data_IF_039668298170
#
_entry.id   IF_039668298170
#
_cell.length_a   1.000
_cell.length_b   1.000
_cell.length_c   1.000
_cell.angle_alpha   90.00
_cell.angle_beta   90.00
_cell.angle_gamma   90.00
#
_symmetry.space_group_name_H-M   'P 1'
#
loop_
_entity.id
_entity.type
_entity.pdbx_description
1 polymer ?
#
# COMPACT_ATOMS: atom_id res chain seq x y z
N UNK A 1 -38.92 46.90 -11.63
CA UNK A 1 -37.87 46.33 -12.67
C UNK A 1 -36.75 46.01 -12.33
N UNK A 2 -36.19 45.68 -11.34
CA UNK A 2 -35.27 45.78 -10.78
C UNK A 2 -34.39 44.47 -10.17
N UNK A 3 -35.71 43.82 -9.53
CA UNK A 3 -35.69 42.88 -8.64
C UNK A 3 -35.32 41.26 -9.49
N UNK A 4 -35.93 41.25 -10.69
CA UNK A 4 -35.70 39.99 -11.67
C UNK A 4 -34.25 39.73 -12.05
N UNK A 5 -33.31 40.81 -12.34
CA UNK A 5 -31.75 41.36 -12.45
C UNK A 5 -30.65 40.16 -11.41
N UNK A 6 -31.33 40.83 -10.18
CA UNK A 6 -30.70 40.31 -9.08
C UNK A 6 -30.49 38.93 -8.91
N UNK A 7 -31.73 38.29 -9.62
CA UNK A 7 -31.67 36.51 -9.28
C UNK A 7 -31.14 36.01 -9.87
N UNK A 8 -30.70 36.63 -11.53
CA UNK A 8 -30.23 35.57 -12.30
C UNK A 8 -28.34 36.13 -12.42
N UNK A 9 -28.23 36.93 -11.61
CA UNK A 9 -27.07 36.92 -11.34
C UNK A 9 -26.39 36.40 -10.13
N UNK A 10 -27.26 36.20 -9.07
CA UNK A 10 -26.92 34.87 -7.98
C UNK A 10 -27.01 33.91 -8.77
N UNK A 11 -27.56 33.01 -10.01
CA UNK A 11 -28.00 31.86 -10.15
C UNK A 11 -26.58 31.20 -11.12
N UNK A 12 -26.01 32.56 -12.11
CA UNK A 12 -24.89 32.71 -12.83
C UNK A 12 -23.41 32.48 -11.99
N UNK A 13 -23.23 32.86 -10.56
CA UNK A 13 -22.62 32.89 -9.82
C UNK A 13 -22.66 31.29 -9.00
N UNK A 14 -23.75 31.14 -8.71
CA UNK A 14 -23.68 29.76 -8.12
C UNK A 14 -23.22 28.57 -9.43
N UNK A 15 -23.58 28.18 -10.25
CA UNK A 15 -23.46 27.90 -11.79
C UNK A 15 -21.73 27.67 -12.01
N UNK A 16 -21.50 29.05 -11.86
CA UNK A 16 -19.84 29.06 -11.69
C UNK A 16 -19.03 28.64 -10.77
N UNK A 17 -19.68 28.64 -9.49
CA UNK A 17 -18.96 27.90 -8.02
C UNK A 17 -19.03 26.27 -8.37
N UNK A 18 -20.06 25.70 -8.84
CA UNK A 18 -20.60 24.42 -9.28
C UNK A 18 -19.45 23.71 -10.25
N UNK A 19 -18.92 25.00 -11.17
CA UNK A 19 -18.65 24.44 -12.05
C UNK A 19 -17.31 24.57 -11.63
N UNK A 20 -16.63 25.11 -11.21
CA UNK A 20 -15.03 25.33 -10.35
C UNK A 20 -15.07 23.87 -9.40
N UNK A 21 -16.31 23.43 -9.15
CA UNK A 21 -16.09 22.32 -8.26
C UNK A 21 -16.17 20.50 -8.48
N UNK A 22 -16.85 20.66 -10.42
CA UNK A 22 -16.52 19.64 -10.83
C UNK A 22 -15.06 19.62 -11.50
N UNK A 23 -14.38 20.31 -11.70
CA UNK A 23 -13.42 20.43 -12.42
C UNK A 23 -12.11 19.88 -11.50
N UNK A 24 -11.95 19.82 -10.34
CA UNK A 24 -11.09 18.74 -9.36
C UNK A 24 -11.38 17.15 -9.76
N UNK A 25 -10.54 17.22 -11.46
CA UNK A 25 -10.15 15.93 -11.56
C UNK A 25 -9.42 14.80 -10.31
N UNK A 26 -10.17 13.54 -10.19
CA UNK A 26 -9.13 12.63 -9.23
C UNK A 26 -7.69 12.70 -9.28
N UNK A 27 -7.18 12.42 -8.39
CA UNK A 27 -5.50 12.61 -8.80
C UNK A 27 -5.22 10.87 -9.34
N UNK A 28 -5.45 10.84 -10.67
CA UNK A 28 -4.76 9.80 -11.09
C UNK A 28 -3.42 9.11 -10.59
N UNK A 29 -3.64 7.93 -9.67
CA UNK A 29 -2.81 7.23 -9.26
C UNK A 29 -1.59 6.91 -10.04
N UNK A 30 -0.26 7.75 -10.13
CA UNK A 30 0.49 7.35 -10.87
C UNK A 30 1.43 6.51 -10.34
N UNK A 31 1.60 4.85 -10.93
CA UNK A 31 2.15 3.99 -10.98
C UNK A 31 3.33 4.81 -11.17
N UNK A 32 4.49 4.70 -10.82
CA UNK A 32 6.13 5.19 -11.38
C UNK A 32 6.19 4.19 -12.01
N UNK A 33 5.98 4.42 -13.65
CA UNK A 33 6.62 3.53 -14.93
C UNK A 33 7.71 3.34 -15.21
N UNK A 34 8.69 4.10 -14.26
CA UNK A 34 10.57 4.02 -14.76
C UNK A 34 10.70 2.48 -14.32
N UNK A 35 10.39 1.27 -13.38
CA UNK A 35 10.86 0.38 -13.37
C UNK A 35 10.21 -0.36 -13.88
N UNK A 36 8.89 -0.34 -15.02
CA UNK A 36 8.24 -1.09 -16.15
C UNK A 36 9.22 -0.70 -17.71
N UNK A 37 9.84 0.61 -17.72
CA UNK A 37 10.52 0.92 -19.28
C UNK A 37 12.15 0.29 -19.00
N UNK A 38 12.97 -0.32 -17.81
CA UNK A 38 13.98 -0.90 -17.91
C UNK A 38 13.84 -1.80 -17.93
N UNK A 39 12.79 -3.21 -17.86
CA UNK A 39 12.70 -4.37 -17.79
C UNK A 39 12.43 -4.96 -19.27
N UNK A 40 12.06 -3.49 -20.38
CA UNK A 40 12.09 -3.60 -21.53
C UNK A 40 13.03 -4.22 -22.11
N UNK A 41 14.51 -3.37 -22.32
CA UNK A 41 15.55 -3.07 -22.86
C UNK A 41 16.44 -4.05 -22.75
N UNK A 42 16.40 -5.16 -22.01
CA UNK A 42 17.12 -6.36 -21.68
C UNK A 42 17.42 -7.55 -22.44
N UNK A 43 16.40 -7.98 -23.50
CA UNK A 43 15.79 -8.79 -24.42
C UNK A 43 16.42 -8.96 -25.79
N UNK A 44 17.69 -7.80 -26.17
CA UNK A 44 18.44 -7.55 -27.19
C UNK A 44 19.29 -8.46 -27.86
N UNK A 45 19.97 -8.56 -26.72
CA UNK A 45 21.45 -9.71 -27.49
C UNK A 45 21.99 -10.52 -26.66
N UNK A 46 21.35 -11.83 -27.31
CA UNK A 46 22.15 -13.26 -27.40
C UNK A 46 23.44 -13.39 -27.56
N UNK A 47 23.87 -13.67 -26.40
CA UNK A 47 25.48 -14.19 -26.18
C UNK A 47 25.92 -14.61 -25.01
N UNK A 48 24.94 -15.63 -24.29
CA UNK A 48 25.19 -15.97 -22.79
C UNK A 48 24.33 -16.86 -22.58
N UNK A 49 24.60 -17.92 -23.43
CA UNK A 49 23.75 -19.07 -23.11
C UNK A 49 24.42 -20.62 -22.03
N UNK A 50 25.30 -19.67 -21.70
CA UNK A 50 26.05 -21.19 -20.34
C UNK A 50 26.35 -20.55 -18.92
N UNK A 51 25.75 -19.09 -18.41
CA UNK A 51 25.38 -18.81 -16.87
C UNK A 51 23.86 -19.07 -16.94
N UNK A 52 23.13 -19.84 -17.55
CA UNK A 52 21.47 -20.21 -17.08
C UNK A 52 22.19 -21.29 -15.91
N UNK A 53 22.73 -21.18 -15.10
CA UNK A 53 22.28 -22.16 -13.51
C UNK A 53 21.77 -20.55 -12.82
N UNK A 54 20.91 -20.14 -13.59
CA UNK A 54 19.97 -18.68 -12.79
C UNK A 54 18.74 -19.59 -12.13
N UNK A 55 19.07 -20.02 -10.84
CA UNK A 55 18.13 -20.29 -9.52
C UNK A 55 16.62 -20.38 -10.52
N UNK A 56 15.88 -21.48 -10.78
CA UNK A 56 14.60 -21.29 -11.07
C UNK A 56 13.46 -20.50 -10.41
N UNK A 57 13.48 -19.62 -10.11
CA UNK A 57 12.51 -18.98 -8.91
C UNK A 57 11.22 -19.64 -9.23
N UNK A 58 10.36 -20.61 -8.33
CA UNK A 58 9.27 -20.69 -8.03
C UNK A 58 8.41 -20.30 -7.40
N UNK A 59 7.04 -19.56 -7.97
CA UNK A 59 5.64 -18.53 -7.61
C UNK A 59 5.70 -19.94 -6.61
N UNK A 60 5.13 -19.58 -5.52
CA UNK A 60 4.18 -20.59 -4.52
C UNK A 60 3.06 -19.42 -5.33
N UNK A 61 1.54 -20.10 -5.06
CA UNK A 61 0.44 -19.29 -5.64
C UNK A 61 -0.03 -19.78 -3.84
N UNK A 62 -1.22 -18.48 -3.72
CA UNK A 62 -1.38 -18.00 -2.73
C UNK A 62 -0.42 -18.17 -1.11
N UNK A 63 0.84 -17.88 -0.94
CA UNK A 63 1.50 -17.61 -0.34
C UNK A 63 1.59 -16.20 0.26
N UNK A 64 1.44 -15.77 1.44
CA UNK A 64 1.51 -14.48 2.39
C UNK A 64 2.36 -13.54 1.27
N UNK A 65 2.44 -12.27 1.30
CA UNK A 65 3.49 -11.49 0.95
C UNK A 65 3.37 -10.11 1.08
N UNK A 66 4.19 -9.38 1.39
CA UNK A 66 4.45 -7.83 1.62
C UNK A 66 5.02 -7.39 0.19
N UNK A 67 5.49 -7.59 -0.68
CA UNK A 67 6.09 -7.40 -1.32
C UNK A 67 6.17 -8.01 -2.79
N UNK A 68 5.82 -7.40 -4.06
CA UNK A 68 6.43 -8.56 -5.33
C UNK A 68 7.43 -9.64 -5.45
N UNK A 69 8.59 -9.42 -4.78
CA UNK A 69 9.73 -9.99 -4.75
C UNK A 69 9.43 -11.36 -3.67
N UNK A 70 8.45 -11.29 -3.04
CA UNK A 70 8.54 -12.19 -1.75
C UNK A 70 7.83 -13.66 -2.20
N UNK A 71 7.09 -13.17 -3.53
CA UNK A 71 6.67 -14.54 -4.66
C UNK A 71 7.46 -15.33 -5.37
N UNK A 72 8.87 -14.50 -5.50
CA UNK A 72 9.80 -15.04 -5.97
C UNK A 72 11.10 -15.98 -5.22
N UNK A 73 10.40 -16.98 -4.76
CA UNK A 73 11.44 -18.18 -4.14
C UNK A 73 12.27 -18.58 -4.63
N UNK A 74 13.94 -18.21 -4.30
CA UNK A 74 14.92 -19.37 -4.80
C UNK A 74 15.04 -20.31 -4.29
N UNK A 75 14.56 -21.33 -5.04
CA UNK A 75 14.97 -22.71 -4.74
C UNK A 75 16.39 -23.23 -4.87
N UNK A 76 16.80 -23.75 -3.74
CA UNK A 76 18.68 -24.23 -3.78
C UNK A 76 18.86 -25.39 -5.67
N UNK A 77 19.75 -25.19 -5.63
CA UNK A 77 20.66 -26.05 -6.90
C UNK A 77 19.68 -27.27 -7.23
N UNK A 78 19.26 -27.19 -8.75
CA UNK A 78 18.57 -28.49 -8.90
C UNK A 78 19.11 -29.76 -8.21
N UNK A 79 18.30 -30.83 -8.26
CA UNK A 79 19.10 -32.01 -8.52
C UNK A 79 19.01 -32.74 -9.65
N UNK A 80 20.73 -33.10 -9.71
CA UNK A 80 21.31 -32.91 -11.16
C UNK A 80 20.32 -34.26 -12.35
N UNK A 81 19.29 -34.38 -12.19
CA UNK A 81 18.46 -35.34 -13.19
C UNK A 81 17.59 -35.72 -13.47
N UNK A 82 17.01 -34.00 -13.70
CA UNK A 82 15.87 -33.53 -14.74
C UNK A 82 15.86 -32.68 -15.70
N UNK A 83 17.09 -32.98 -16.50
CA UNK A 83 17.27 -32.47 -18.28
C UNK A 83 16.62 -33.03 -19.06
N UNK A 84 15.43 -32.83 -19.11
CA UNK A 84 14.62 -33.48 -20.13
C UNK A 84 13.04 -33.09 -21.01
N UNK A 85 12.30 -32.73 -19.71
CA UNK A 85 11.14 -32.06 -19.84
C UNK A 85 10.83 -30.65 -19.32
N UNK A 86 11.13 -29.41 -19.86
CA UNK A 86 10.78 -28.26 -19.08
C UNK A 86 10.90 -27.41 -20.22
N UNK A 87 10.89 -27.13 -21.37
CA UNK A 87 10.34 -26.26 -22.23
C UNK A 87 9.54 -25.41 -22.17
N UNK A 88 9.21 -24.95 -20.81
CA UNK A 88 8.43 -24.12 -20.55
C UNK A 88 8.49 -23.05 -19.07
N UNK A 89 10.21 -22.79 -19.03
CA UNK A 89 10.68 -22.27 -18.51
C UNK A 89 10.90 -20.59 -18.77
N UNK A 90 9.74 -20.62 -19.76
CA UNK A 90 9.34 -19.19 -19.79
C UNK A 90 8.79 -17.96 -19.02
N UNK A 91 9.01 -16.52 -18.68
CA UNK A 91 8.66 -15.50 -17.59
C UNK A 91 7.11 -16.18 -17.22
N UNK A 92 7.37 -16.69 -15.74
CA UNK A 92 6.34 -16.75 -14.76
C UNK A 92 6.29 -15.54 -13.83
N UNK A 93 5.80 -14.76 -14.31
CA UNK A 93 5.15 -13.27 -13.65
C UNK A 93 4.48 -13.69 -12.80
N UNK A 94 5.16 -13.16 -11.34
CA UNK A 94 4.82 -13.36 -10.02
C UNK A 94 4.97 -12.08 -9.62
N UNK A 95 3.71 -11.67 -8.81
CA UNK A 95 3.17 -10.97 -8.07
C UNK A 95 2.13 -10.11 -7.01
N UNK A 96 2.68 -9.89 -5.77
CA UNK A 96 1.98 -9.76 -4.25
C UNK A 96 0.29 -9.25 -5.05
N UNK A 97 -0.86 -9.79 -4.79
CA UNK A 97 -1.94 -9.05 -5.03
C UNK A 97 -2.70 -8.86 -3.64
N UNK A 98 -3.38 -7.72 -3.50
CA UNK A 98 -3.89 -7.21 -2.01
C UNK A 98 -4.32 -5.45 -1.82
N UNK A 99 -5.05 -5.35 -1.20
CA UNK A 99 -5.84 -4.28 -0.81
C UNK A 99 -4.19 -3.46 -0.22
N UNK A 100 -3.53 -2.32 -0.44
CA UNK A 100 -2.52 -1.49 0.26
C UNK A 100 -1.37 -2.79 0.68
N UNK A 101 -1.40 -3.34 0.26
CA UNK A 101 -0.22 -4.45 0.62
C UNK A 101 1.36 -3.93 0.71
N UNK A 102 1.55 -4.25 2.28
CA UNK A 102 3.08 -3.56 3.04
C UNK A 102 2.90 -2.58 3.39
N UNK A 103 1.64 -1.95 3.69
CA UNK A 103 1.18 -0.65 4.65
C UNK A 103 0.88 -0.96 5.91
N UNK A 104 0.64 -0.49 6.73
CA UNK A 104 0.50 -0.26 7.82
C UNK A 104 -1.64 -0.25 8.43
N UNK A 105 -2.15 -1.27 8.61
CA UNK A 105 -3.62 -1.36 8.77
C UNK A 105 -4.10 -0.43 10.02
N UNK A 106 -4.68 1.03 9.41
CA UNK A 106 -4.94 1.81 10.78
C UNK A 106 -6.55 1.53 11.19
N UNK A 107 -7.34 0.55 10.70
CA UNK A 107 -8.77 0.52 10.43
C UNK A 107 -8.93 -0.13 11.99
N UNK A 108 -8.04 -1.33 12.13
CA UNK A 108 -7.87 -1.92 13.51
C UNK A 108 -7.82 -0.97 14.44
N UNK A 109 -7.63 0.25 14.49
CA UNK A 109 -7.51 1.14 15.81
C UNK A 109 -8.80 1.91 15.98
N UNK A 110 -9.98 1.42 16.30
CA UNK A 110 -11.09 1.93 17.06
C UNK A 110 -11.36 3.06 17.91
N UNK A 111 -11.01 4.37 17.63
CA UNK A 111 -11.32 5.42 18.80
C UNK A 111 -12.50 5.35 19.44
N UNK A 112 -12.08 5.10 20.84
CA UNK A 112 -13.28 5.32 22.11
C UNK A 112 -13.55 3.90 22.17
N UNK A 113 -13.05 2.50 21.71
CA UNK A 113 -13.23 1.56 22.10
C UNK A 113 -12.42 0.88 23.13
N UNK A 114 -13.49 0.61 24.21
CA UNK A 114 -12.67 0.03 25.63
C UNK A 114 -11.62 -1.35 24.97
N UNK A 115 -10.57 -0.70 26.16
CA UNK A 115 -9.34 -1.43 26.25
C UNK A 115 -8.56 -1.69 27.84
N UNK A 116 -7.73 -2.55 27.28
CA UNK A 116 -7.24 -2.78 29.26
C UNK A 116 -5.60 -2.80 28.72
N UNK A 117 -5.41 -2.66 27.25
CA UNK A 117 -3.71 -2.20 26.81
C UNK A 117 -4.05 -2.22 25.06
N UNK A 118 -2.96 -1.94 24.65
CA UNK A 118 -2.93 -1.40 23.39
C UNK A 118 -3.29 -2.28 22.01
N UNK A 119 -3.11 -3.74 22.58
CA UNK A 119 -3.58 -4.62 21.79
C UNK A 119 -4.81 -4.76 21.58
N UNK A 120 -5.55 -4.52 22.81
CA UNK A 120 -6.99 -4.04 22.58
C UNK A 120 -7.74 -2.78 21.48
N UNK A 121 -6.83 -2.03 21.12
CA UNK A 121 -6.96 -1.25 20.47
C UNK A 121 -6.01 -1.26 19.22
N UNK A 122 -6.36 -2.87 18.43
CA UNK A 122 -5.79 -3.03 17.48
C UNK A 122 -4.19 -2.60 17.33
N UNK A 123 -3.62 -3.25 18.48
CA UNK A 123 -2.28 -2.99 18.73
C UNK A 123 -0.95 -1.84 18.59
N UNK A 124 -1.63 -0.85 18.78
CA UNK A 124 -0.71 0.72 18.26
C UNK A 124 -0.63 1.27 19.77
N UNK A 125 0.91 1.42 19.81
CA UNK A 125 1.30 1.46 21.25
C UNK A 125 1.15 2.92 21.30
N UNK A 126 0.67 2.71 22.91
CA UNK A 126 0.26 4.12 23.36
C UNK A 126 -1.34 4.76 23.05
N UNK A 127 -2.33 3.60 22.70
CA UNK A 127 -3.30 4.11 22.13
C UNK A 127 -4.27 3.95 23.21
N UNK A 128 -4.32 2.78 23.81
CA UNK A 128 -4.95 2.86 25.25
C UNK A 128 -4.20 3.70 26.58
N UNK A 129 -5.56 4.28 26.96
CA UNK A 129 -5.47 5.37 27.88
C UNK A 129 -5.67 4.58 29.28
N UNK A 130 -5.60 5.74 30.56
CA UNK A 130 -5.60 5.36 31.76
C UNK A 130 -7.69 5.12 31.97
N UNK A 131 -7.91 5.99 30.91
CA UNK A 131 -9.33 6.31 31.11
C UNK A 131 -10.22 4.91 30.55
N UNK A 132 -9.52 3.55 29.73
CA UNK A 132 -9.93 2.36 29.26
C UNK A 132 -10.33 2.38 28.18
N UNK A 133 -10.02 3.53 27.50
CA UNK A 133 -10.55 3.75 26.18
C UNK A 133 -9.33 3.60 24.85
N UNK A 134 -9.42 3.76 23.95
CA UNK A 134 -9.23 4.13 22.64
C UNK A 134 -8.34 5.27 22.28
N UNK A 135 -7.58 5.82 22.37
CA UNK A 135 -7.10 7.07 21.45
C UNK A 135 -5.90 6.81 20.88
N UNK A 136 -6.54 6.40 19.19
CA UNK A 136 -5.67 5.93 18.34
C UNK A 136 -5.24 7.48 17.70
N UNK A 137 -5.77 8.23 17.89
CA UNK A 137 -5.28 9.64 17.08
C UNK A 137 -4.21 10.18 18.15
N UNK A 138 -4.17 10.62 19.65
CA UNK A 138 -3.04 11.02 20.08
C UNK A 138 -2.16 10.09 20.23
N UNK A 139 -1.89 8.89 19.83
CA UNK A 139 -1.00 7.99 20.01
C UNK A 139 -0.54 7.89 18.56
N UNK A 140 -1.01 7.94 17.64
CA UNK A 140 -0.37 8.47 16.24
C UNK A 140 0.39 9.62 16.25
N UNK A 141 -0.23 10.81 16.25
CA UNK A 141 0.54 12.15 16.67
C UNK A 141 1.63 12.03 17.83
N UNK A 142 1.78 11.39 18.55
CA UNK A 142 3.08 10.82 19.36
C UNK A 142 4.28 10.20 19.19
N UNK A 143 3.54 9.63 18.21
CA UNK A 143 4.80 8.39 17.11
C UNK A 143 5.75 9.12 16.06
N UNK A 144 4.79 10.23 15.36
CA UNK A 144 5.03 11.04 13.43
C UNK A 144 5.44 12.34 14.38
N UNK A 145 5.74 12.70 16.21
CA UNK A 145 6.32 14.25 16.55
C UNK A 145 5.37 15.43 15.29
N UNK A 146 4.24 14.96 15.43
CA UNK A 146 2.82 15.69 14.94
C UNK A 146 2.48 16.54 15.85
N UNK A 147 2.84 16.92 17.45
CA UNK A 147 2.71 17.81 18.18
C UNK A 147 1.64 18.99 18.14
N UNK A 148 2.48 19.31 16.90
CA UNK A 148 2.41 21.08 16.59
C UNK A 148 1.48 21.12 15.68
N UNK A 149 0.63 20.02 15.33
CA UNK A 149 -0.50 19.87 14.16
C UNK A 149 -1.82 19.89 15.24
N UNK A 150 -2.73 20.77 14.90
CA UNK A 150 -3.79 21.04 16.06
C UNK A 150 -5.35 20.71 15.35
N UNK A 151 -6.37 20.19 15.72
CA UNK A 151 -7.47 19.71 15.15
C UNK A 151 -7.14 18.35 13.87
N UNK A 152 -8.46 18.69 12.71
CA UNK A 152 -8.61 18.17 11.68
C UNK A 152 -7.23 18.44 11.10
N UNK A 153 -6.37 18.97 11.06
CA UNK A 153 -5.35 19.07 9.64
C UNK A 153 -4.10 17.63 10.82
N UNK A 154 -4.20 17.95 12.42
CA UNK A 154 -3.50 16.72 13.20
C UNK A 154 -3.65 15.42 12.93
N UNK A 155 -5.19 15.31 12.63
CA UNK A 155 -5.72 13.70 12.44
C UNK A 155 -5.49 13.02 11.38
N UNK A 156 -5.92 14.29 10.01
CA UNK A 156 -5.39 13.30 8.67
C UNK A 156 -3.50 13.76 8.73
N UNK A 157 -3.16 14.43 9.25
CA UNK A 157 -1.40 14.15 9.27
C UNK A 157 -0.75 12.63 9.62
N UNK A 158 -1.39 12.49 10.75
CA UNK A 158 -1.43 11.48 11.80
C UNK A 158 -1.50 9.72 11.31
N UNK A 159 -2.66 9.96 10.41
CA UNK A 159 -3.39 8.80 9.82
C UNK A 159 -2.57 8.75 8.55
N UNK A 160 -2.86 9.97 7.85
CA UNK A 160 -1.64 10.09 6.22
C UNK A 160 -0.43 9.35 6.72
N UNK A 161 0.05 9.35 7.64
CA UNK A 161 1.72 8.74 7.58
C UNK A 161 1.97 8.08 8.28
N UNK A 162 1.12 7.63 9.26
CA UNK A 162 1.06 5.99 9.89
C UNK A 162 0.71 4.80 9.06
N UNK A 163 -0.47 5.08 8.08
CA UNK A 163 -0.56 4.22 7.39
C UNK A 163 -0.28 4.44 5.60
N UNK A 164 0.38 5.49 5.22
CA UNK A 164 0.54 5.45 3.89
C UNK A 164 2.40 5.46 3.91
N UNK A 165 3.10 6.32 4.52
CA UNK A 165 4.67 6.41 4.29
C UNK A 165 5.58 5.37 4.65
N UNK A 166 5.58 4.36 4.90
CA UNK A 166 6.20 3.18 5.18
C UNK A 166 6.00 2.06 4.84
N UNK A 167 7.22 1.43 4.17
CA UNK A 167 6.22 -0.14 3.47
C UNK A 167 6.94 -0.40 4.82
N UNK A 168 5.56 -1.62 5.50
CA UNK A 168 6.23 -2.40 6.41
C UNK A 168 6.28 -4.13 6.09
N UNK A 169 6.98 -4.83 6.54
CA UNK A 169 7.14 -6.50 6.77
C UNK A 169 6.37 -7.16 7.89
N UNK A 170 6.67 -6.03 8.70
CA UNK A 170 5.76 -6.41 10.50
C UNK A 170 4.95 -5.53 10.93
N UNK A 171 4.50 -6.15 12.07
CA UNK A 171 3.62 -4.89 12.95
C UNK A 171 4.67 -4.42 13.61
N UNK A 172 5.96 -4.69 14.10
CA UNK A 172 6.62 -3.78 14.49
C UNK A 172 7.32 -2.31 13.95
N UNK A 173 7.19 -2.57 12.39
CA UNK A 173 7.45 -1.26 11.64
C UNK A 173 6.29 -0.55 11.68
N UNK A 174 4.71 -0.78 12.07
CA UNK A 174 3.63 -0.36 12.03
C UNK A 174 3.19 0.01 13.83
N UNK A 175 4.07 0.12 14.64
CA UNK A 175 3.75 0.75 15.98
C UNK A 175 3.11 -0.12 17.07
N UNK A 176 2.91 -1.57 16.05
CA UNK A 176 2.45 -2.63 16.41
C UNK A 176 0.64 -2.79 15.97
N UNK A 177 0.01 -1.87 15.08
CA UNK A 177 -0.56 -2.29 13.96
C UNK A 177 0.03 -3.70 13.35
N UNK A 178 -1.36 -4.17 12.76
CA UNK A 178 -0.99 -4.67 11.44
C UNK A 178 -0.25 -4.61 10.24
N UNK A 179 0.48 -5.33 9.86
CA UNK A 179 0.98 -4.90 8.36
C UNK A 179 0.01 -5.52 7.61
N UNK A 180 -0.61 -4.96 6.71
CA UNK A 180 -1.93 -6.10 5.35
C UNK A 180 -0.73 -6.59 4.32
N UNK A 181 -1.04 -8.01 4.13
CA UNK A 181 0.06 -8.74 3.64
C UNK A 181 -1.04 -9.16 2.65
N UNK A 182 -0.84 -9.40 1.28
CA UNK A 182 -1.70 -9.93 -0.04
C UNK A 182 -0.94 -10.85 0.00
N UNK A 183 -1.72 -11.49 -1.22
CA UNK A 183 -0.92 -13.00 -1.88
C UNK A 183 -0.79 -13.23 -3.14
N UNK A 184 0.57 -14.13 -3.27
CA UNK A 184 0.93 -13.98 -4.59
C UNK A 184 0.04 -14.93 -5.46
N UNK A 185 0.10 -14.48 -6.27
CA UNK A 185 -0.54 -14.41 -7.69
C UNK A 185 0.64 -14.83 -9.16
N UNK A 186 0.79 -16.22 -9.02
CA UNK A 186 1.56 -16.47 -10.14
C UNK A 186 0.94 -16.55 -11.36
N UNK A 187 1.02 -15.58 -12.51
CA UNK A 187 0.78 -15.44 -14.21
C UNK A 187 1.27 -16.89 -14.83
N UNK A 188 1.45 -17.73 -15.75
CA UNK A 188 1.99 -18.33 -16.62
C UNK A 188 1.85 -17.48 -17.91
N UNK A 189 2.76 -16.92 -18.36
CA UNK A 189 2.38 -16.50 -19.72
C UNK A 189 2.93 -17.64 -20.73
#
# INVERSE_FOLDING_TARGET
MALANIFHFNLLLFFIVLAKLSSHASPSVDFDDEEERNFFRIGKNGTDRRRAAAALKKCVPGAECVKHSDCARKEGPPPRQLLLISGAAANARHFCKGIRVGKCDCTVCKMHRRCKNDRSCGGLIGSCRPSGHCDCYNAARKLYAADHLRGHTAKIAAYTQLCYMDTCENSDDCFGLPCLKGECVCATS
#
